data_IF_825279006036
#
_entry.id   IF_825279006036
#
_cell.length_a   1.000
_cell.length_b   1.000
_cell.length_c   1.000
_cell.angle_alpha   90.00
_cell.angle_beta   90.00
_cell.angle_gamma   90.00
#
_symmetry.space_group_name_H-M   'P 1'
#
loop_
_entity.id
_entity.type
_entity.pdbx_description
1 polymer ?
#
# COMPACT_ATOMS: atom_id res chain seq x y z
N UNK A 1 -22.99 5.00 7.95
CA UNK A 1 -24.49 4.83 8.24
C UNK A 1 -25.60 4.76 6.99
N UNK A 2 -25.67 5.89 6.89
CA UNK A 2 -26.92 6.49 5.84
C UNK A 2 -25.80 5.49 4.23
N UNK A 3 -24.83 5.75 3.71
CA UNK A 3 -24.26 5.32 2.85
C UNK A 3 -24.32 3.99 2.77
N UNK A 4 -24.12 2.75 3.85
CA UNK A 4 -24.51 1.38 3.68
C UNK A 4 -25.96 0.99 3.61
N UNK A 5 -26.37 1.60 4.38
CA UNK A 5 -28.22 1.77 4.35
C UNK A 5 -28.39 1.45 2.76
N UNK A 6 -28.46 2.73 2.15
CA UNK A 6 -28.75 3.22 0.47
C UNK A 6 -27.81 2.18 -0.17
N UNK A 7 -26.90 1.40 -0.30
CA UNK A 7 -26.37 0.61 -0.72
C UNK A 7 -26.58 -0.84 -0.47
N UNK A 8 -26.91 -1.33 0.69
CA UNK A 8 -27.81 -2.27 1.05
C UNK A 8 -29.59 -2.42 0.34
N UNK A 9 -30.24 -1.52 0.05
CA UNK A 9 -31.13 -0.91 -0.10
C UNK A 9 -31.46 -1.03 -2.20
N UNK A 10 -30.06 -0.97 -2.52
CA UNK A 10 -30.16 -0.68 -4.09
C UNK A 10 -29.43 -2.01 -4.52
N UNK A 11 -29.11 -2.90 -3.50
CA UNK A 11 -28.66 -3.86 -4.37
C UNK A 11 -29.42 -5.25 -4.86
N UNK A 12 -30.93 -5.20 -4.16
CA UNK A 12 -31.92 -6.28 -4.62
C UNK A 12 -32.24 -5.49 -5.69
N UNK A 13 -32.62 -4.70 -6.18
CA UNK A 13 -32.92 -4.16 -7.36
C UNK A 13 -32.24 -4.86 -8.88
N UNK A 14 -30.84 -5.01 -8.69
CA UNK A 14 -29.71 -5.22 -9.29
C UNK A 14 -30.77 -6.53 -10.33
N UNK A 15 -30.30 -6.51 -11.59
CA UNK A 15 -31.13 -7.75 -12.48
C UNK A 15 -30.26 -7.88 -13.33
N UNK A 16 -29.19 -7.18 -13.98
CA UNK A 16 -28.19 -7.49 -14.76
C UNK A 16 -27.27 -7.00 -14.61
N UNK A 17 -26.04 -7.51 -14.94
CA UNK A 17 -24.99 -7.46 -14.91
C UNK A 17 -23.97 -7.43 -16.28
N UNK A 18 -22.85 -6.36 -16.10
CA UNK A 18 -21.68 -6.03 -17.30
C UNK A 18 -20.57 -6.08 -16.72
N UNK A 19 -19.50 -7.15 -17.29
CA UNK A 19 -18.14 -7.13 -16.96
C UNK A 19 -17.11 -6.57 -17.94
N UNK A 20 -16.76 -5.57 -17.64
CA UNK A 20 -15.56 -5.22 -18.74
C UNK A 20 -13.82 -4.66 -18.41
N UNK A 21 -13.29 -5.64 -19.11
CA UNK A 21 -12.21 -5.50 -18.26
C UNK A 21 -12.22 -5.67 -16.72
N UNK A 22 -11.79 -4.98 -15.60
CA UNK A 22 -11.42 -4.73 -14.45
C UNK A 22 -12.64 -4.45 -13.93
N UNK A 23 -13.88 -3.21 -14.39
CA UNK A 23 -15.06 -3.37 -13.67
C UNK A 23 -16.37 -4.23 -14.52
N UNK A 24 -16.94 -4.54 -12.56
CA UNK A 24 -18.19 -4.83 -12.57
C UNK A 24 -19.54 -3.94 -12.90
N UNK A 25 -20.13 -3.88 -13.47
CA UNK A 25 -21.49 -2.72 -13.09
C UNK A 25 -23.18 -3.87 -12.76
N UNK A 26 -23.33 -3.53 -11.88
CA UNK A 26 -24.67 -4.00 -11.53
C UNK A 26 -26.24 -3.25 -12.30
N UNK A 27 -26.84 -3.23 -13.26
CA UNK A 27 -28.07 -2.59 -13.26
C UNK A 27 -29.38 -2.83 -12.81
N UNK A 28 -30.65 -2.43 -13.25
CA UNK A 28 -31.91 -2.62 -12.65
C UNK A 28 -32.34 -2.89 -13.89
N UNK A 29 -33.95 -3.33 -13.76
CA UNK A 29 -34.32 -3.99 -15.06
C UNK A 29 -34.32 -2.64 -15.85
N UNK A 30 -34.54 -1.51 -15.59
CA UNK A 30 -34.62 -0.12 -16.53
C UNK A 30 -32.98 0.17 -16.85
N UNK A 31 -32.59 -0.64 -16.80
CA UNK A 31 -30.92 -0.42 -17.02
C UNK A 31 -29.91 0.70 -16.29
N UNK A 32 -30.46 1.09 -15.09
CA UNK A 32 -30.02 2.30 -14.37
C UNK A 32 -28.86 1.34 -13.48
N UNK A 33 -27.73 2.04 -13.49
CA UNK A 33 -26.80 1.76 -12.54
C UNK A 33 -27.06 1.72 -11.39
N UNK A 34 -26.81 0.39 -10.77
CA UNK A 34 -27.17 0.18 -9.24
C UNK A 34 -25.38 0.24 -8.34
N UNK A 35 -24.83 -0.45 -9.03
CA UNK A 35 -23.28 -0.41 -8.37
C UNK A 35 -22.51 -0.53 -9.27
N UNK A 36 -20.74 -0.11 -9.15
CA UNK A 36 -19.84 -0.43 -9.74
C UNK A 36 -18.89 -0.75 -8.72
N UNK A 37 -18.18 -1.98 -9.52
CA UNK A 37 -17.17 -2.03 -8.62
C UNK A 37 -15.99 -2.16 -9.43
N UNK A 38 -14.49 -2.05 -8.92
CA UNK A 38 -13.40 -2.59 -9.49
C UNK A 38 -12.49 -3.60 -9.19
N UNK A 39 -11.99 -4.77 -9.60
CA UNK A 39 -11.06 -5.25 -9.39
C UNK A 39 -9.86 -4.85 -8.89
N UNK A 40 -9.54 -5.32 -7.33
CA UNK A 40 -8.04 -4.83 -7.16
C UNK A 40 -7.33 -4.86 -8.11
N UNK A 41 -6.21 -4.63 -8.30
CA UNK A 41 -4.78 -4.63 -9.56
C UNK A 41 -4.34 -6.28 -9.20
N UNK A 42 -3.98 -7.18 -9.80
CA UNK A 42 -3.34 -8.23 -9.26
C UNK A 42 -2.38 -8.37 -7.51
N UNK A 43 -2.23 -8.96 -6.96
CA UNK A 43 -1.02 -8.69 -5.83
C UNK A 43 -0.09 -9.02 -6.37
N UNK A 44 1.34 -8.19 -6.14
CA UNK A 44 2.55 -8.28 -6.79
C UNK A 44 3.19 -10.01 -6.67
N UNK A 45 3.92 -10.76 -7.32
CA UNK A 45 3.99 -11.49 -6.39
C UNK A 45 6.01 -11.77 -6.95
N UNK A 46 6.42 -10.70 -7.25
CA UNK A 46 7.63 -10.28 -7.43
C UNK A 46 7.87 -8.77 -6.83
N UNK A 47 9.68 -8.85 -6.10
CA UNK A 47 10.00 -7.72 -5.63
C UNK A 47 10.17 -6.53 -5.92
N UNK A 48 10.95 -6.65 -7.45
CA UNK A 48 11.11 -5.78 -8.41
C UNK A 48 10.18 -5.51 -9.50
N UNK A 49 9.65 -4.08 -9.65
CA UNK A 49 8.86 -3.54 -10.54
C UNK A 49 7.21 -3.25 -10.13
N UNK A 50 7.17 -3.52 -9.03
CA UNK A 50 5.83 -3.27 -8.02
C UNK A 50 6.54 -2.10 -6.70
N UNK A 51 5.19 -1.44 -6.95
CA UNK A 51 5.14 -0.65 -5.87
C UNK A 51 4.60 -1.16 -4.59
N UNK A 52 5.34 -0.77 -3.48
CA UNK A 52 4.80 -1.78 -1.89
C UNK A 52 4.95 -0.17 -1.10
N UNK A 53 3.34 -0.34 -1.04
CA UNK A 53 2.94 0.23 0.37
C UNK A 53 3.27 -0.08 1.64
N UNK A 54 4.10 0.53 2.64
CA UNK A 54 4.61 0.17 3.92
C UNK A 54 3.36 0.02 4.99
N UNK A 55 3.07 -1.25 6.15
CA UNK A 55 2.22 -0.99 6.57
C UNK A 55 1.98 -1.60 8.09
N UNK A 56 3.85 -1.74 8.17
CA UNK A 56 4.70 -1.96 9.51
C UNK A 56 5.89 -1.63 9.20
N UNK A 57 6.67 -1.13 10.17
CA UNK A 57 8.26 -1.23 10.56
C UNK A 57 8.83 -1.67 11.53
N UNK A 58 9.67 -1.90 12.15
CA UNK A 58 10.79 -1.75 13.50
C UNK A 58 10.82 -0.56 13.87
N UNK A 59 10.93 0.07 14.81
CA UNK A 59 11.26 0.99 15.05
C UNK A 59 12.41 1.09 16.02
N UNK A 60 13.37 0.51 15.76
CA UNK A 60 14.33 0.23 16.69
C UNK A 60 14.36 -0.57 17.79
N UNK A 61 13.46 0.06 18.54
CA UNK A 61 13.10 -0.91 20.08
C UNK A 61 12.59 -2.20 20.25
N UNK A 62 12.68 -3.08 19.28
CA UNK A 62 12.85 -4.38 18.94
C UNK A 62 11.01 -4.11 19.30
N UNK A 63 10.12 -3.09 18.61
CA UNK A 63 8.89 -3.08 18.31
C UNK A 63 8.47 -3.01 16.76
N UNK A 64 7.17 -4.04 16.47
CA UNK A 64 6.98 -3.50 14.95
C UNK A 64 5.95 -2.33 14.99
N UNK A 65 5.66 -1.31 14.53
CA UNK A 65 4.97 -0.09 14.29
C UNK A 65 4.13 -0.12 13.32
N UNK A 66 2.67 0.75 13.50
CA UNK A 66 2.23 0.97 12.05
C UNK A 66 2.74 2.12 12.08
N UNK A 67 2.62 3.28 10.89
CA UNK A 67 2.22 4.29 10.93
C UNK A 67 1.64 5.64 11.42
N UNK A 68 2.17 6.51 11.64
CA UNK A 68 1.79 7.88 12.14
C UNK A 68 0.49 8.14 10.57
N UNK A 69 -0.77 8.32 11.90
CA UNK A 69 -1.79 8.80 10.91
C UNK A 69 -1.61 9.90 10.16
N UNK A 70 -1.90 9.68 8.43
CA UNK A 70 -2.44 10.97 7.64
C UNK A 70 -0.45 10.51 6.67
N UNK A 71 0.38 9.49 7.42
CA UNK A 71 1.62 9.65 6.29
C UNK A 71 1.41 7.87 5.50
N UNK A 72 2.44 7.82 4.30
CA UNK A 72 2.19 7.16 3.82
C UNK A 72 3.80 7.06 3.44
N UNK A 73 4.26 5.83 3.71
CA UNK A 73 5.77 5.13 3.17
C UNK A 73 5.56 4.43 2.14
N UNK A 74 6.45 4.71 1.48
CA UNK A 74 6.54 3.80 -0.38
C UNK A 74 7.67 3.30 -0.77
N UNK A 75 8.06 1.77 -1.52
CA UNK A 75 9.06 1.34 -2.10
C UNK A 75 8.81 0.98 -3.38
N UNK A 76 9.70 0.93 -3.97
CA UNK A 76 10.01 0.57 -5.27
C UNK A 76 11.30 -0.06 -5.49
N UNK A 77 10.98 -1.43 -5.93
CA UNK A 77 12.54 -1.80 -5.91
C UNK A 77 12.79 -2.04 -7.48
N UNK A 78 13.86 -1.29 -8.27
CA UNK A 78 14.24 -1.10 -9.88
C UNK A 78 14.82 -2.47 -10.09
N UNK A 79 14.55 -2.63 -11.32
CA UNK A 79 15.78 -3.78 -12.11
C UNK A 79 17.18 -3.51 -12.12
N UNK A 80 17.47 -2.60 -12.42
CA UNK A 80 19.11 -1.75 -12.22
C UNK A 80 19.29 -2.21 -10.70
N UNK A 81 18.74 -2.21 -9.55
CA UNK A 81 19.40 -2.50 -8.16
C UNK A 81 18.98 -1.61 -7.60
N UNK A 82 18.44 0.01 -8.35
CA UNK A 82 17.76 0.56 -7.41
C UNK A 82 17.18 0.20 -6.37
N UNK A 83 16.93 1.31 -5.27
CA UNK A 83 15.60 1.14 -4.08
C UNK A 83 15.35 2.66 -3.70
N UNK A 84 14.31 2.63 -4.09
CA UNK A 84 13.31 4.50 -4.22
C UNK A 84 11.69 4.28 -3.39
N UNK A 85 11.69 5.27 -3.07
CA UNK A 85 10.42 5.53 -2.33
C UNK A 85 10.21 7.07 -1.60
N UNK A 86 8.90 7.07 -0.94
CA UNK A 86 8.97 8.02 -0.05
C UNK A 86 8.60 7.53 1.68
N UNK A 87 9.31 8.20 2.74
CA UNK A 87 10.18 7.66 3.63
C UNK A 87 8.74 8.64 4.64
N UNK A 88 7.76 9.00 3.74
CA UNK A 88 6.86 10.28 4.66
C UNK A 88 6.85 11.66 4.32
N UNK A 89 7.75 11.98 4.86
CA UNK A 89 8.02 13.11 4.28
C UNK A 89 8.97 13.91 3.23
N UNK A 90 10.22 13.33 3.49
CA UNK A 90 11.53 13.03 2.58
C UNK A 90 11.46 11.80 1.55
N UNK A 91 11.68 11.97 0.26
CA UNK A 91 11.92 11.10 -0.71
C UNK A 91 13.47 10.05 -0.63
N UNK A 92 13.25 9.11 -0.27
CA UNK A 92 14.84 8.22 -0.30
C UNK A 92 14.72 7.76 -1.92
N UNK A 93 16.45 7.21 -1.86
CA UNK A 93 17.40 6.70 -2.38
C UNK A 93 18.49 5.94 -1.68
N UNK A 94 18.44 4.40 -2.93
CA UNK A 94 19.76 3.73 -2.59
C UNK A 94 19.63 2.58 -3.54
N UNK A 95 20.68 1.48 -2.97
CA UNK A 95 20.60 0.37 -4.11
C UNK A 95 20.52 -0.58 -3.23
N UNK A 96 19.66 -2.04 -3.84
CA UNK A 96 19.50 -3.43 -3.20
C UNK A 96 20.76 -4.15 -4.32
N UNK A 97 20.67 -5.68 -3.02
CA UNK A 97 20.82 -6.91 -3.99
C UNK A 97 20.02 -7.99 -3.34
N UNK A 98 19.52 -8.97 -4.46
CA UNK A 98 18.99 -10.31 -3.87
C UNK A 98 19.68 -11.64 -4.46
N UNK A 99 19.84 -12.33 -3.65
CA UNK A 99 20.31 -13.72 -4.15
C UNK A 99 18.69 -14.78 -3.41
N UNK A 100 18.09 -15.34 -4.63
CA UNK A 100 17.05 -16.14 -3.78
C UNK A 100 16.14 -15.63 -2.95
N UNK A 101 16.04 -15.74 -1.64
CA UNK A 101 15.20 -15.02 -0.66
C UNK A 101 15.85 -14.01 0.25
N UNK A 102 17.32 -14.02 -0.22
CA UNK A 102 18.19 -13.09 0.90
C UNK A 102 18.07 -11.39 -0.13
N UNK A 103 18.51 -10.58 0.91
CA UNK A 103 18.20 -9.28 0.37
C UNK A 103 19.02 -8.28 1.26
N UNK A 104 19.59 -7.60 0.36
CA UNK A 104 20.98 -6.23 1.36
C UNK A 104 20.54 -4.78 0.59
N UNK A 105 20.08 -4.19 1.62
CA UNK A 105 19.40 -2.78 1.58
C UNK A 105 20.75 -2.12 1.58
N UNK A 106 21.97 -1.25 0.70
CA UNK A 106 23.01 -0.18 1.30
C UNK A 106 22.69 1.52 1.93
N UNK A 107 23.53 2.00 1.92
CA UNK A 107 23.43 3.07 2.66
C UNK A 107 22.06 4.32 1.68
N UNK A 108 21.43 4.88 2.25
CA UNK A 108 20.45 5.41 1.72
C UNK A 108 20.31 7.01 1.73
N UNK A 109 20.24 7.70 0.45
CA UNK A 109 20.29 8.96 0.77
C UNK A 109 18.69 9.78 0.96
N UNK A 110 18.71 10.91 1.16
CA UNK A 110 17.21 11.48 1.66
C UNK A 110 17.32 13.05 0.74
N UNK A 111 16.38 13.73 0.71
CA UNK A 111 16.05 14.99 0.63
C UNK A 111 16.03 15.78 2.05
N UNK A 112 16.36 16.55 2.40
CA UNK A 112 16.32 17.40 3.42
C UNK A 112 15.26 18.63 4.07
N UNK A 113 14.09 18.17 3.49
CA UNK A 113 12.59 18.86 3.86
C UNK A 113 12.44 18.33 5.62
N UNK A 114 11.82 19.56 5.89
CA UNK A 114 11.74 19.38 7.45
C UNK A 114 10.06 19.88 7.46
N UNK A 115 9.29 18.41 7.99
CA UNK A 115 7.77 18.55 7.94
C UNK A 115 7.28 18.39 9.33
N UNK A 116 6.86 19.51 9.83
CA UNK A 116 6.41 19.79 11.30
C UNK A 116 5.18 18.65 11.63
N UNK A 117 4.62 18.35 10.44
CA UNK A 117 3.29 18.08 10.71
C UNK A 117 3.29 16.75 10.26
N UNK A 118 2.52 15.53 10.18
CA UNK A 118 1.96 15.08 11.79
C UNK A 118 3.14 15.19 12.48
N UNK A 119 2.76 14.83 13.85
CA UNK A 119 3.65 14.45 14.61
C UNK A 119 4.37 13.22 14.80
N UNK A 120 5.84 13.08 15.06
CA UNK A 120 6.31 12.03 14.72
C UNK A 120 6.89 11.83 13.68
N UNK A 121 6.55 12.26 12.55
CA UNK A 121 6.61 12.13 10.95
C UNK A 121 8.38 12.04 10.65
N UNK A 122 9.12 13.35 11.52
CA UNK A 122 10.49 13.42 10.97
C UNK A 122 11.31 11.86 11.91
N UNK A 123 11.01 11.15 12.96
CA UNK A 123 11.21 10.29 13.74
C UNK A 123 10.89 8.93 13.36
N UNK A 124 9.40 9.15 12.47
CA UNK A 124 8.91 7.60 11.85
C UNK A 124 10.16 7.63 10.50
N UNK A 125 10.14 8.29 9.62
CA UNK A 125 11.33 8.54 8.67
C UNK A 125 12.95 8.13 8.98
N UNK A 126 13.57 8.50 10.08
CA UNK A 126 14.32 7.49 10.13
C UNK A 126 14.34 6.54 10.99
N UNK A 127 13.50 6.21 11.91
CA UNK A 127 13.44 4.42 11.46
C UNK A 127 13.18 3.70 10.83
N UNK A 128 12.05 4.22 9.87
CA UNK A 128 11.94 3.45 8.92
C UNK A 128 13.37 3.41 7.88
N UNK A 129 13.96 4.14 7.96
CA UNK A 129 15.16 4.35 6.88
C UNK A 129 16.09 3.27 7.24
N UNK A 130 16.33 3.25 8.81
CA UNK A 130 16.96 2.58 9.89
C UNK A 130 16.55 0.65 9.86
N UNK A 131 15.55 0.89 9.76
CA UNK A 131 14.61 -0.52 9.57
C UNK A 131 14.96 -1.49 8.21
N UNK A 132 14.45 -0.57 7.34
CA UNK A 132 14.96 -1.05 5.69
C UNK A 132 16.25 -1.46 5.31
N UNK A 133 17.38 -0.87 6.07
CA UNK A 133 18.69 -1.41 6.31
C UNK A 133 19.15 -2.33 6.71
N UNK A 134 18.23 -2.83 7.55
CA UNK A 134 18.31 -4.25 8.98
C UNK A 134 18.13 -5.40 7.89
N UNK A 135 17.19 -5.08 7.10
CA UNK A 135 16.80 -6.69 5.94
C UNK A 135 17.37 -7.06 5.52
N UNK A 136 17.59 -8.98 5.96
CA UNK A 136 18.64 -9.80 5.52
C UNK A 136 17.78 -10.95 4.64
N UNK A 137 16.34 -11.05 4.18
CA UNK A 137 15.73 -11.84 3.77
C UNK A 137 13.93 -10.98 3.68
N UNK A 138 13.48 -11.90 2.58
CA UNK A 138 12.08 -11.43 2.42
C UNK A 138 11.59 -12.88 1.83
N UNK A 139 10.52 -12.54 1.77
CA UNK A 139 9.12 -13.31 1.27
C UNK A 139 7.88 -12.23 1.10
N UNK A 140 7.06 -12.60 -0.43
CA UNK A 140 5.97 -12.44 -0.69
C UNK A 140 4.57 -13.46 -0.67
N UNK A 141 4.01 -12.90 0.12
CA UNK A 141 2.96 -13.57 -0.08
C UNK A 141 1.53 -12.71 -0.81
N UNK A 142 0.71 -13.31 -1.20
CA UNK A 142 -0.43 -13.09 -1.41
C UNK A 142 -0.82 -10.70 -1.54
N UNK A 143 0.16 -10.84 -2.56
CA UNK A 143 0.92 -9.24 -2.21
C UNK A 143 1.41 -8.56 -1.41
N UNK A 144 1.83 -8.96 -0.42
CA UNK A 144 1.68 -8.88 1.33
C UNK A 144 3.92 -9.27 1.03
N UNK A 145 4.93 -8.31 1.53
CA UNK A 145 6.45 -7.84 1.12
C UNK A 145 6.19 -7.89 3.08
N UNK A 146 6.89 -9.41 3.34
CA UNK A 146 7.45 -9.24 4.38
C UNK A 146 8.94 -9.15 4.75
N UNK A 147 9.57 -8.41 5.22
CA UNK A 147 11.18 -8.07 5.11
C UNK A 147 11.56 -8.17 6.53
N UNK A 148 12.85 -9.19 6.54
CA UNK A 148 13.13 -9.55 8.10
C UNK A 148 14.81 -9.19 8.04
N UNK A 149 14.49 -9.21 9.36
CA UNK A 149 16.33 -8.93 10.16
C UNK A 149 16.65 -10.13 10.20
N UNK A 150 18.30 -10.52 10.33
CA UNK A 150 19.04 -12.26 10.56
C UNK A 150 18.47 -12.68 12.04
N UNK A 151 17.92 -11.69 12.87
CA UNK A 151 17.14 -12.33 14.06
C UNK A 151 15.83 -12.58 13.81
N UNK A 152 15.13 -12.88 12.95
CA UNK A 152 13.66 -13.00 12.42
C UNK A 152 12.84 -11.83 12.71
N UNK A 153 13.38 -11.30 13.18
CA UNK A 153 12.20 -10.23 13.49
C UNK A 153 11.68 -9.19 11.97
N UNK A 154 10.47 -8.55 12.31
CA UNK A 154 9.88 -8.08 11.15
C UNK A 154 11.12 -6.59 11.02
N UNK A 155 11.31 -6.63 9.91
CA UNK A 155 12.15 -5.17 9.71
C UNK A 155 11.05 -4.02 8.86
N UNK A 156 10.35 -4.42 7.76
CA UNK A 156 9.12 -4.12 7.28
C UNK A 156 8.82 -4.94 6.77
N UNK A 157 7.11 -4.49 7.15
CA UNK A 157 5.89 -4.64 6.08
C UNK A 157 5.36 -4.65 5.07
N UNK A 158 4.57 -4.59 4.16
CA UNK A 158 4.51 -3.48 2.89
C UNK A 158 3.53 -4.59 2.45
N UNK A 159 2.51 -3.88 1.27
CA UNK A 159 1.44 -4.11 0.40
C UNK A 159 1.94 -3.51 -0.89
N UNK A 160 1.66 -4.56 -1.90
CA UNK A 160 1.81 -4.08 -3.22
C UNK A 160 0.49 -3.12 -3.60
N UNK A 161 0.32 -2.47 -4.36
CA UNK A 161 -0.48 -2.09 -4.94
C UNK A 161 -2.32 -2.43 -4.94
N UNK A 162 -2.78 -2.31 -3.61
CA UNK A 162 -3.68 -1.86 -3.61
C UNK A 162 -3.86 -0.16 -2.85
N UNK A 163 -3.72 0.64 -3.50
CA UNK A 163 -3.65 2.12 -2.13
C UNK A 163 -4.92 1.81 -1.35
N UNK A 164 -4.67 1.72 -0.32
CA UNK A 164 -5.62 1.03 0.88
C UNK A 164 -6.90 1.78 0.49
N UNK A 165 -7.93 0.63 0.44
CA UNK A 165 -9.28 1.04 0.45
C UNK A 165 -9.42 1.43 1.10
N UNK A 166 -9.58 2.74 1.72
CA UNK A 166 -9.64 3.18 3.19
C UNK A 166 -11.20 2.44 3.64
N UNK A 167 -11.01 1.47 4.81
CA UNK A 167 -12.71 1.41 4.99
C UNK A 167 -13.74 2.98 5.34
N UNK A 168 -14.33 2.63 4.13
CA UNK A 168 -15.26 4.47 3.81
C UNK A 168 -15.47 4.66 2.37
N UNK A 169 -14.18 4.58 1.48
CA UNK A 169 -14.22 5.06 0.03
C UNK A 169 -14.65 4.55 -0.62
N UNK A 170 -16.05 3.72 -0.88
CA UNK A 170 -16.82 3.34 -1.76
C UNK A 170 -17.55 4.98 -2.21
N UNK A 171 -16.30 5.47 -3.39
CA UNK A 171 -17.55 6.92 -4.28
C UNK A 171 -18.86 6.14 -4.84
N UNK A 172 -20.01 6.66 -4.22
CA UNK A 172 -21.15 5.95 -4.90
C UNK A 172 -21.58 7.31 -5.21
N UNK A 173 -21.61 7.98 -6.84
CA UNK A 173 -21.66 8.87 -7.40
C UNK A 173 -23.10 8.36 -7.64
N UNK A 174 -24.02 8.83 -6.60
CA UNK A 174 -25.52 9.41 -6.73
C UNK A 174 -25.84 10.64 -8.13
N UNK A 175 -25.54 10.16 -9.32
CA UNK A 175 -26.23 10.94 -10.34
C UNK A 175 -27.73 11.20 -10.15
N UNK A 176 -27.86 12.44 -9.02
CA UNK A 176 -29.20 12.57 -9.03
C UNK A 176 -29.51 12.98 -10.74
N UNK A 177 -30.53 12.51 -11.70
CA UNK A 177 -31.22 13.19 -12.50
C UNK A 177 -31.86 13.94 -12.60
N UNK A 178 -32.46 15.46 -13.25
CA UNK A 178 -33.55 16.14 -13.04
C UNK A 178 -35.04 15.38 -12.84
#
# INVERSE_FOLDING_TARGET
>A
MAQETAFLAALPTATTYTIQGDALELRDANGALVASFTSAPPAATTLVGAEWTVTVFNNGNQAAVSLVNGTEITMMFGEDGSVQGSAGCNLYFGYFTVSGETISVGPLATTRAFCPEPEGIMEQEDQFLAALQTAVSYTIQNGTLDLRTADGAIAVMASSGSAAAMPGSTAVALLSQP
#
